data_IF_302251642752
#
_entry.id   IF_302251642752
#
_cell.length_a   1.000
_cell.length_b   1.000
_cell.length_c   1.000
_cell.angle_alpha   90.00
_cell.angle_beta   90.00
_cell.angle_gamma   90.00
#
_symmetry.space_group_name_H-M   'P 1'
#
loop_
_entity.id
_entity.type
_entity.pdbx_description
1 polymer ?
#
# COMPACT_ATOMS: atom_id res chain seq x y z
N UNK A 1 15.27 -5.33 -38.28
CA UNK A 1 15.59 -4.33 -37.56
C UNK A 1 14.48 -4.12 -36.41
N UNK A 2 13.95 -5.38 -35.32
CA UNK A 2 12.83 -5.51 -34.48
C UNK A 2 13.46 -4.32 -33.09
N UNK A 3 13.15 -3.44 -32.89
CA UNK A 3 13.03 -2.49 -31.85
C UNK A 3 12.33 -3.53 -30.60
N UNK A 4 13.41 -4.22 -29.69
CA UNK A 4 12.79 -4.66 -28.50
C UNK A 4 12.67 -3.51 -27.47
N UNK A 5 11.95 -2.75 -27.81
CA UNK A 5 11.69 -1.64 -26.02
C UNK A 5 11.77 -2.27 -25.23
N UNK A 6 12.63 -2.52 -24.84
CA UNK A 6 13.24 -3.08 -23.01
C UNK A 6 12.01 -1.96 -22.21
N UNK A 7 11.19 -2.27 -21.86
CA UNK A 7 9.94 -2.00 -20.71
C UNK A 7 11.38 -1.69 -19.46
N UNK A 8 11.68 -0.63 -19.01
CA UNK A 8 13.23 -0.27 -18.06
C UNK A 8 11.87 -0.35 -16.86
N UNK A 9 12.11 -1.70 -16.31
CA UNK A 9 11.64 -1.74 -14.83
C UNK A 9 12.45 -0.88 -14.10
N UNK A 10 12.03 0.33 -14.57
CA UNK A 10 12.33 0.87 -13.57
C UNK A 10 12.01 0.55 -12.15
N UNK A 11 13.43 -0.13 -11.45
CA UNK A 11 13.81 -0.65 -10.28
C UNK A 11 12.73 0.10 -9.45
N UNK A 12 11.52 -0.24 -9.07
CA UNK A 12 10.33 1.03 -8.25
C UNK A 12 11.19 0.84 -6.75
N UNK A 13 11.53 2.70 -6.33
CA UNK A 13 12.39 2.21 -5.30
C UNK A 13 11.07 1.64 -4.49
N UNK A 14 11.84 1.24 -3.08
CA UNK A 14 11.82 0.52 -2.36
C UNK A 14 10.37 0.98 -1.77
N UNK A 15 9.16 0.78 -2.29
CA UNK A 15 7.40 1.11 -1.42
C UNK A 15 7.68 0.42 0.02
N UNK A 16 7.32 0.90 0.91
CA UNK A 16 7.01 0.45 2.29
C UNK A 16 5.32 0.70 2.15
N UNK A 17 4.63 -0.26 2.52
CA UNK A 17 3.71 -0.23 3.27
C UNK A 17 3.91 0.28 4.54
N UNK A 18 2.77 1.17 5.28
CA UNK A 18 2.89 1.24 6.72
C UNK A 18 1.60 1.80 7.05
N UNK A 19 1.05 1.43 8.40
CA UNK A 19 0.03 1.22 8.89
C UNK A 19 -0.59 2.44 10.03
N UNK A 20 -1.05 3.27 9.98
CA UNK A 20 -1.37 4.44 11.19
C UNK A 20 -2.77 3.84 12.09
N UNK A 21 -2.30 3.88 13.30
CA UNK A 21 -3.81 3.89 14.02
C UNK A 21 -4.19 4.89 14.10
N UNK A 22 -5.29 5.34 14.43
CA UNK A 22 -6.11 6.22 14.22
C UNK A 22 -7.25 6.24 15.39
N UNK A 23 -7.75 7.44 15.91
CA UNK A 23 -8.37 7.59 16.98
C UNK A 23 -9.39 6.38 17.45
N UNK A 24 -10.36 6.11 16.12
CA UNK A 24 -11.27 5.34 15.85
C UNK A 24 -11.26 3.84 16.03
N UNK A 25 -9.81 3.59 16.67
CA UNK A 25 -9.40 1.97 16.85
C UNK A 25 -9.37 1.42 14.81
N UNK A 26 -9.37 2.37 13.83
CA UNK A 26 -8.98 1.61 12.31
C UNK A 26 -7.65 1.90 12.44
N UNK A 27 -7.21 1.46 11.20
CA UNK A 27 -5.30 1.37 11.35
C UNK A 27 -5.10 2.10 9.47
N UNK A 28 -5.35 3.70 9.21
CA UNK A 28 -5.13 3.73 8.11
C UNK A 28 -3.71 3.23 7.11
N UNK A 29 -3.53 2.92 5.80
CA UNK A 29 -2.60 2.53 5.08
C UNK A 29 -2.52 3.80 4.12
N UNK A 30 -1.05 3.48 4.50
CA UNK A 30 -0.36 4.58 3.62
C UNK A 30 1.28 4.02 2.92
N UNK A 31 1.57 4.63 1.76
CA UNK A 31 2.61 4.14 1.17
C UNK A 31 3.68 5.09 1.56
N UNK A 32 4.98 4.61 1.83
CA UNK A 32 6.22 5.41 1.81
C UNK A 32 7.31 5.18 1.21
N UNK A 33 6.90 5.78 -0.13
CA UNK A 33 7.87 5.84 -1.15
C UNK A 33 9.39 6.76 -1.52
N UNK A 34 10.29 6.49 -1.97
CA UNK A 34 11.09 7.40 -1.74
C UNK A 34 11.41 7.31 -3.51
N UNK A 35 10.86 8.56 -3.92
CA UNK A 35 11.49 9.03 -5.30
C UNK A 35 12.09 9.75 -5.61
N UNK A 36 13.18 9.58 -6.69
CA UNK A 36 14.21 10.62 -7.34
C UNK A 36 14.60 11.13 -5.87
N UNK A 37 15.11 10.91 -4.84
CA UNK A 37 15.67 11.64 -3.76
C UNK A 37 15.12 12.13 -2.87
N UNK A 38 13.54 12.02 -2.66
CA UNK A 38 12.51 12.96 -2.20
C UNK A 38 11.36 11.74 -1.34
N UNK A 39 11.27 11.77 -0.66
CA UNK A 39 10.41 10.96 0.46
C UNK A 39 8.72 11.34 0.08
N UNK A 40 8.04 10.22 -0.61
CA UNK A 40 6.62 10.55 -0.97
C UNK A 40 5.82 10.10 0.47
N UNK A 41 4.60 10.34 0.47
CA UNK A 41 3.54 9.41 1.33
C UNK A 41 2.40 9.90 0.39
N UNK A 42 2.06 8.34 0.08
CA UNK A 42 0.49 8.19 -0.95
C UNK A 42 -0.44 7.41 0.44
N UNK A 43 -1.29 8.81 0.27
CA UNK A 43 -2.61 8.00 0.88
C UNK A 43 -3.16 7.01 0.66
N UNK A 44 -3.09 6.04 0.36
CA UNK A 44 -4.47 4.82 -0.18
C UNK A 44 -5.91 4.75 0.33
N UNK A 45 -5.87 5.59 1.16
CA UNK A 45 -7.03 5.44 1.37
C UNK A 45 -8.10 3.89 1.66
N UNK A 46 -7.11 3.05 2.38
CA UNK A 46 -7.58 1.68 2.58
C UNK A 46 -7.22 1.93 4.18
N UNK A 47 -8.47 1.59 4.74
CA UNK A 47 -8.59 1.39 6.28
C UNK A 47 -8.56 0.03 6.51
N UNK A 48 -7.83 -0.65 7.82
CA UNK A 48 -8.48 -1.72 8.55
C UNK A 48 -9.18 -1.44 9.47
N UNK A 49 -9.72 -2.24 9.52
CA UNK A 49 -10.96 -2.41 10.83
C UNK A 49 -10.64 -3.24 11.97
N UNK A 50 -10.86 -2.74 13.28
CA UNK A 50 -10.64 -3.57 14.94
C UNK A 50 -11.33 -5.17 13.79
N UNK A 51 -10.34 -6.14 14.32
CA UNK A 51 -10.71 -7.55 14.35
C UNK A 51 -11.75 -8.04 15.36
N UNK A 52 -12.65 -7.73 15.38
CA UNK A 52 -13.67 -7.81 16.74
C UNK A 52 -14.71 -8.75 16.34
N UNK A 53 -14.63 -8.95 14.98
CA UNK A 53 -15.63 -10.20 14.06
C UNK A 53 -14.66 -11.00 13.42
N UNK A 54 -15.49 -11.90 12.92
CA UNK A 54 -14.53 -12.80 11.62
C UNK A 54 -14.80 -12.41 10.33
N UNK A 55 -15.79 -11.42 10.23
CA UNK A 55 -16.32 -10.73 8.75
C UNK A 55 -15.20 -9.32 8.97
N UNK A 56 -14.70 -8.89 10.26
CA UNK A 56 -13.98 -7.60 9.90
C UNK A 56 -12.45 -8.09 9.20
N UNK A 57 -12.14 -9.44 9.85
CA UNK A 57 -10.91 -10.31 9.48
C UNK A 57 -10.61 -10.55 7.85
N UNK A 58 -12.16 -11.13 7.39
CA UNK A 58 -12.00 -11.18 5.84
C UNK A 58 -11.90 -9.57 5.53
N UNK A 59 -12.49 -8.60 5.48
CA UNK A 59 -12.67 -7.18 4.95
C UNK A 59 -11.39 -6.71 4.93
N UNK A 60 -10.49 -7.08 6.24
CA UNK A 60 -9.27 -6.93 6.15
C UNK A 60 -8.09 -7.38 4.96
N UNK A 61 -8.22 -8.36 4.93
CA UNK A 61 -7.71 -9.10 4.27
C UNK A 61 -7.77 -9.22 2.96
N UNK A 62 -9.06 -8.63 2.21
CA UNK A 62 -9.32 -8.23 1.00
C UNK A 62 -9.14 -6.82 0.89
N UNK A 63 -8.68 -5.98 2.12
CA UNK A 63 -8.39 -4.65 2.01
C UNK A 63 -6.71 -5.04 1.91
N UNK A 64 -5.90 -5.46 2.38
CA UNK A 64 -4.71 -6.33 2.53
C UNK A 64 -4.00 -6.44 1.04
N UNK A 65 -5.04 -7.36 0.63
CA UNK A 65 -4.54 -7.71 -0.90
C UNK A 65 -5.06 -6.46 -2.06
N UNK A 66 -5.64 -5.57 -1.86
CA UNK A 66 -6.00 -4.78 -2.53
C UNK A 66 -4.78 -3.31 -2.55
N UNK A 67 -4.23 -3.51 -1.02
CA UNK A 67 -2.63 -2.89 -0.63
C UNK A 67 -1.77 -3.19 -1.55
N UNK A 68 -1.71 -4.32 -1.78
CA UNK A 68 -0.52 -5.00 -2.03
C UNK A 68 -0.24 -5.92 -3.46
N UNK A 69 -1.44 -5.20 -4.19
CA UNK A 69 -1.89 -5.50 -5.80
C UNK A 69 -0.85 -4.50 -6.32
#
# INVERSE_FOLDING_TARGET
MGNKNKKQTKAREPVKLRYKELSNGNQSIYLDCYSNGKREYEFLKLYLIPETSIENKEANKATLKLANA
#
